data_IF_072305700164
#
_entry.id   IF_072305700164
#
_cell.length_a   1.000
_cell.length_b   1.000
_cell.length_c   1.000
_cell.angle_alpha   90.00
_cell.angle_beta   90.00
_cell.angle_gamma   90.00
#
_symmetry.space_group_name_H-M   'P 1'
#
loop_
_entity.id
_entity.type
_entity.pdbx_description
1 polymer ?
#
# COMPACT_ATOMS: atom_id res chain seq x y z
N UNK A 1 2.45 -4.31 23.23
CA UNK A 1 3.00 -4.28 21.85
C UNK A 1 4.44 -4.64 21.91
N UNK A 2 5.34 -5.75 21.07
CA UNK A 2 6.06 -6.24 20.48
C UNK A 2 6.55 -5.14 19.61
N UNK A 3 7.76 -4.37 19.64
CA UNK A 3 8.41 -3.40 18.54
C UNK A 3 9.87 -3.44 18.40
N UNK A 4 10.53 -3.56 17.05
CA UNK A 4 11.83 -4.12 16.96
C UNK A 4 11.73 -2.99 15.59
N UNK A 5 12.91 -2.52 15.42
CA UNK A 5 13.57 -1.62 14.43
C UNK A 5 14.64 -2.38 13.86
N UNK A 6 15.08 -2.72 12.51
CA UNK A 6 15.80 -3.34 11.51
C UNK A 6 16.43 -2.21 10.98
N UNK A 7 17.74 -2.00 10.32
CA UNK A 7 17.92 -1.18 9.62
C UNK A 7 19.07 -2.39 8.30
N UNK A 8 18.63 -2.07 7.04
CA UNK A 8 19.70 -2.52 6.30
C UNK A 8 20.50 -1.38 4.82
N UNK A 9 21.28 -1.30 4.63
CA UNK A 9 21.42 -1.13 3.01
C UNK A 9 20.85 -1.65 1.72
N UNK A 10 20.11 -0.60 1.64
CA UNK A 10 19.41 -0.90 0.14
C UNK A 10 20.14 -1.02 -0.72
N UNK A 11 20.39 -1.66 -1.51
CA UNK A 11 21.47 -1.61 -3.02
C UNK A 11 20.46 -1.09 -3.78
N UNK A 12 19.23 -1.17 -3.85
CA UNK A 12 18.17 -0.82 -5.04
C UNK A 12 18.06 0.94 -4.97
N UNK A 13 18.25 1.43 -4.11
CA UNK A 13 17.99 2.76 -3.18
C UNK A 13 19.29 3.45 -3.09
N UNK A 14 20.22 2.63 -2.74
CA UNK A 14 21.43 3.52 -2.42
C UNK A 14 21.31 4.31 -1.00
N UNK A 15 20.50 3.59 -0.27
CA UNK A 15 20.79 4.29 1.06
C UNK A 15 20.22 2.93 2.14
N UNK A 16 20.67 3.53 3.36
CA UNK A 16 20.04 2.82 4.35
C UNK A 16 18.58 3.00 4.84
N UNK A 17 17.89 2.08 4.86
CA UNK A 17 15.84 1.67 4.94
C UNK A 17 15.80 0.88 5.65
N UNK A 18 15.46 1.63 7.19
CA UNK A 18 14.72 1.00 8.43
C UNK A 18 13.31 0.35 8.19
N UNK A 19 13.03 -0.56 8.73
CA UNK A 19 11.78 -1.21 8.90
C UNK A 19 11.60 -1.32 10.13
N UNK A 20 10.32 -1.15 10.88
CA UNK A 20 9.87 -1.51 12.41
C UNK A 20 8.45 -2.32 11.91
N UNK A 21 8.85 -3.46 13.11
CA UNK A 21 7.89 -4.65 13.38
C UNK A 21 7.13 -4.20 14.13
N UNK A 22 5.56 -4.45 14.44
CA UNK A 22 4.85 -4.69 15.41
C UNK A 22 4.10 -6.03 15.46
N UNK A 23 3.83 -6.52 16.67
CA UNK A 23 3.55 -7.84 17.15
C UNK A 23 4.31 -8.60 17.24
N UNK A 24 4.07 -10.18 17.43
CA UNK A 24 5.02 -10.90 17.44
C UNK A 24 4.79 -12.53 16.77
N UNK A 25 3.59 -12.44 16.13
CA UNK A 25 3.25 -13.27 15.51
C UNK A 25 1.98 -12.79 14.32
N UNK A 26 1.50 -13.53 13.59
CA UNK A 26 0.28 -13.74 12.76
C UNK A 26 0.28 -13.29 11.12
N UNK A 27 -0.96 -13.51 10.58
CA UNK A 27 -0.49 -13.12 8.93
C UNK A 27 0.10 -11.69 9.00
N UNK A 28 1.27 -11.29 8.21
CA UNK A 28 2.09 -10.28 8.13
C UNK A 28 0.98 -9.11 7.22
N UNK A 29 1.42 -7.92 7.58
CA UNK A 29 0.50 -6.73 6.95
C UNK A 29 2.01 -5.34 6.83
N UNK A 30 1.98 -5.50 5.02
CA UNK A 30 3.10 -4.70 4.37
C UNK A 30 2.39 -2.79 4.96
N UNK A 31 2.86 -2.04 5.72
CA UNK A 31 2.50 -0.86 5.51
C UNK A 31 3.33 -0.24 5.28
N UNK A 32 2.31 0.78 4.14
CA UNK A 32 3.45 2.06 3.42
C UNK A 32 3.48 3.29 3.64
N UNK A 33 4.07 4.41 4.22
CA UNK A 33 3.44 5.72 4.49
C UNK A 33 2.84 6.73 3.49
N UNK A 34 2.39 7.35 3.96
CA UNK A 34 1.35 8.48 3.30
C UNK A 34 3.00 9.34 2.83
N UNK A 35 2.59 10.73 2.10
CA UNK A 35 3.06 11.39 1.03
C UNK A 35 4.37 11.37 1.39
N UNK A 36 5.14 12.15 2.87
CA UNK A 36 6.32 12.70 3.12
C UNK A 36 6.56 12.57 4.32
N UNK A 37 6.16 10.57 4.71
CA UNK A 37 6.39 10.29 5.78
C UNK A 37 7.56 9.33 5.79
N UNK A 38 7.59 8.83 7.10
CA UNK A 38 8.78 7.81 7.54
C UNK A 38 8.24 6.44 8.41
N UNK A 39 8.97 5.40 8.84
CA UNK A 39 8.40 4.04 8.35
C UNK A 39 7.95 4.37 9.86
N UNK A 40 7.49 5.42 10.90
CA UNK A 40 7.28 5.44 12.48
C UNK A 40 5.62 6.32 12.52
N UNK A 41 5.90 6.56 10.70
CA UNK A 41 4.47 7.54 11.00
C UNK A 41 3.08 6.87 11.71
N UNK A 42 2.93 5.67 11.47
CA UNK A 42 1.57 4.85 11.73
C UNK A 42 2.07 4.61 13.79
N UNK A 43 2.73 4.92 14.03
CA UNK A 43 3.05 4.84 15.64
C UNK A 43 2.74 6.37 15.67
N UNK A 44 3.39 7.51 15.39
CA UNK A 44 3.31 8.32 15.38
C UNK A 44 2.28 8.90 15.35
N UNK A 45 0.93 8.86 14.63
CA UNK A 45 0.30 9.26 14.76
C UNK A 45 -1.04 8.22 15.35
N UNK A 46 -0.51 7.36 16.03
CA UNK A 46 -1.59 6.29 16.94
C UNK A 46 -2.36 5.48 16.06
N UNK A 47 -2.20 5.24 15.09
CA UNK A 47 -3.16 4.06 14.58
C UNK A 47 -2.32 2.60 15.15
N UNK A 48 -0.92 2.71 15.06
CA UNK A 48 -0.87 1.20 15.80
C UNK A 48 -1.41 0.86 17.55
N UNK A 49 -1.50 1.79 18.16
CA UNK A 49 -2.02 1.70 19.62
C UNK A 49 -3.85 1.01 19.23
N UNK A 50 -4.12 1.33 17.99
CA UNK A 50 -6.02 1.03 17.60
C UNK A 50 -6.00 -0.53 17.27
N UNK A 51 -4.84 -0.92 16.61
CA UNK A 51 -4.20 -2.39 16.36
C UNK A 51 -3.84 -3.36 17.31
N UNK A 52 -3.67 -2.59 18.50
CA UNK A 52 -3.16 -3.24 19.64
C UNK A 52 -3.69 -4.92 19.74
N UNK A 53 -5.37 -4.59 20.03
CA UNK A 53 -6.07 -6.22 19.93
C UNK A 53 -5.34 -7.24 18.98
N UNK A 54 -5.01 -6.65 17.59
CA UNK A 54 -4.34 -7.98 16.83
C UNK A 54 -3.09 -8.47 17.03
N UNK A 55 -2.28 -6.99 17.66
CA UNK A 55 -0.76 -7.39 17.23
C UNK A 55 -0.32 -8.21 18.52
N UNK A 56 -0.83 -7.84 19.69
CA UNK A 56 -0.75 -7.98 21.22
C UNK A 56 -1.09 -9.75 21.37
N UNK A 57 -2.34 -10.24 20.28
CA UNK A 57 -2.52 -11.61 20.59
C UNK A 57 -2.12 -12.28 19.56
N UNK A 58 -1.17 -12.01 18.77
CA UNK A 58 -0.54 -12.87 17.45
C UNK A 58 -1.88 -12.95 16.34
N UNK A 59 -2.74 -12.40 16.21
CA UNK A 59 -3.75 -12.07 14.87
C UNK A 59 -2.86 -11.97 14.11
N UNK A 60 -2.22 -10.69 14.32
CA UNK A 60 -1.71 -10.16 12.57
C UNK A 60 -0.36 -9.39 13.10
N UNK A 61 1.06 -9.44 12.40
CA UNK A 61 1.76 -8.79 12.55
C UNK A 61 2.21 -7.44 11.24
N UNK A 62 2.63 -6.72 11.99
CA UNK A 62 2.69 -5.15 10.72
C UNK A 62 4.12 -4.69 10.69
N UNK A 63 4.37 -4.47 9.75
CA UNK A 63 5.89 -3.87 8.94
C UNK A 63 5.49 -2.44 8.34
N UNK A 64 5.74 -1.89 8.76
CA UNK A 64 6.38 -0.36 8.36
C UNK A 64 7.47 0.01 7.98
N UNK A 65 7.54 0.68 6.68
CA UNK A 65 8.86 1.10 6.31
C UNK A 65 8.79 2.16 5.19
N UNK A 66 9.99 2.86 5.06
CA UNK A 66 9.69 3.85 4.68
C UNK A 66 9.59 4.11 2.99
N UNK A 67 9.12 5.21 2.48
CA UNK A 67 9.26 5.65 1.22
C UNK A 67 9.91 6.28 0.94
N UNK A 68 9.95 6.77 -0.75
CA UNK A 68 10.83 6.93 -1.74
C UNK A 68 10.24 8.47 -1.98
N UNK A 69 9.31 8.71 -1.70
CA UNK A 69 8.36 9.85 -2.31
C UNK A 69 8.72 11.25 -1.90
N UNK A 70 9.87 11.31 -1.13
CA UNK A 70 10.28 12.58 -1.04
C UNK A 70 11.60 13.13 -2.17
N UNK A 71 11.42 11.68 -2.67
CA UNK A 71 12.36 11.93 -4.01
C UNK A 71 12.03 11.87 -5.17
N UNK A 72 10.89 11.13 -5.21
CA UNK A 72 9.82 10.66 -6.32
C UNK A 72 8.93 12.10 -6.49
N UNK A 73 7.58 11.30 -6.02
CA UNK A 73 6.46 12.37 -6.56
C UNK A 73 6.26 13.36 -6.32
N UNK A 74 6.86 13.50 -4.59
CA UNK A 74 6.61 14.99 -3.93
C UNK A 74 8.20 16.04 -4.15
N UNK A 75 8.61 15.27 -4.48
CA UNK A 75 10.04 16.58 -5.21
C UNK A 75 9.32 17.44 -6.19
N UNK A 76 9.20 18.38 -5.95
CA UNK A 76 9.13 19.22 -7.45
C UNK A 76 10.15 19.60 -8.21
N UNK A 77 11.76 19.28 -7.80
CA UNK A 77 12.79 19.30 -8.80
C UNK A 77 12.97 18.30 -9.31
N UNK A 78 12.69 17.25 -8.95
CA UNK A 78 12.90 16.05 -9.70
C UNK A 78 12.17 16.21 -10.83
N UNK A 79 12.96 15.39 -12.39
CA UNK A 79 12.67 15.26 -13.42
C UNK A 79 11.48 14.28 -13.44
N UNK A 80 10.24 14.38 -14.12
CA UNK A 80 9.36 12.75 -14.37
C UNK A 80 9.74 11.71 -14.65
N UNK A 81 10.83 11.66 -15.49
CA UNK A 81 11.97 10.61 -15.53
C UNK A 81 12.54 9.85 -14.62
N UNK A 82 13.28 10.63 -13.65
CA UNK A 82 13.62 10.10 -12.15
C UNK A 82 12.83 9.75 -11.64
N UNK A 83 11.53 10.77 -11.28
CA UNK A 83 10.35 9.96 -10.36
C UNK A 83 10.28 9.26 -10.48
N UNK A 84 9.51 7.99 -12.17
CA UNK A 84 9.29 6.64 -12.45
C UNK A 84 10.51 5.92 -12.04
N UNK A 85 12.10 6.27 -12.48
CA UNK A 85 13.07 5.73 -11.62
C UNK A 85 13.21 5.19 -10.40
N UNK A 86 12.86 6.03 -9.32
CA UNK A 86 12.49 6.20 -8.32
C UNK A 86 11.58 5.09 -7.25
N UNK A 87 10.13 5.16 -8.75
CA UNK A 87 9.21 4.23 -8.27
C UNK A 87 9.70 3.24 -8.58
N UNK A 88 10.17 2.61 -9.89
CA UNK A 88 10.90 1.67 -10.03
C UNK A 88 11.82 0.75 -9.06
N UNK A 89 12.46 1.72 -8.37
CA UNK A 89 13.54 0.91 -7.51
C UNK A 89 13.02 0.24 -6.14
N UNK A 90 12.21 1.31 -5.60
CA UNK A 90 11.11 0.92 -4.77
C UNK A 90 10.58 -0.05 -5.00
N UNK A 91 10.19 0.15 -6.01
CA UNK A 91 9.15 -1.33 -6.21
C UNK A 91 10.15 -2.84 -6.12
N UNK A 92 11.26 -2.72 -6.65
CA UNK A 92 12.02 -3.98 -6.58
C UNK A 92 12.70 -3.64 -4.85
N UNK A 93 12.69 -2.66 -4.26
CA UNK A 93 13.20 -2.71 -2.64
C UNK A 93 12.15 -3.63 -1.72
N UNK A 94 11.17 -3.32 -1.99
CA UNK A 94 9.62 -4.01 -1.65
C UNK A 94 9.76 -5.07 -1.88
N UNK A 95 9.46 -5.77 -3.14
CA UNK A 95 9.54 -7.01 -3.98
C UNK A 95 11.09 -8.19 -3.26
N UNK A 96 11.92 -7.51 -3.23
CA UNK A 96 13.02 -8.21 -3.44
C UNK A 96 13.75 -8.03 -2.23
N UNK A 97 13.74 -6.79 -1.47
CA UNK A 97 14.83 -7.10 -0.21
C UNK A 97 13.30 -7.29 1.58
N UNK A 98 12.33 -6.37 0.77
CA UNK A 98 11.42 -6.29 2.16
C UNK A 98 10.33 -7.21 2.00
N UNK A 99 9.82 -8.13 0.92
CA UNK A 99 9.50 -9.39 1.42
C UNK A 99 10.01 -10.86 1.64
N UNK A 100 11.33 -10.71 1.47
CA UNK A 100 12.27 -11.75 1.71
C UNK A 100 12.20 -11.60 3.16
N UNK A 101 12.37 -10.66 3.46
CA UNK A 101 12.73 -9.77 5.35
C UNK A 101 11.56 -10.45 6.16
N UNK A 102 10.69 -9.94 5.45
CA UNK A 102 9.29 -10.13 6.44
C UNK A 102 9.73 -11.70 6.27
N UNK A 103 9.04 -12.45 5.21
CA UNK A 103 9.64 -14.01 4.89
C UNK A 103 10.21 -14.56 6.44
N UNK A 104 11.36 -14.32 6.28
CA UNK A 104 12.52 -14.46 7.47
C UNK A 104 11.60 -14.33 8.88
N UNK A 105 11.84 -13.33 8.90
CA UNK A 105 10.98 -12.93 10.14
C UNK A 105 9.47 -13.32 10.76
N UNK A 106 9.18 -13.68 9.98
CA UNK A 106 7.76 -14.99 9.86
C UNK A 106 8.25 -16.41 10.03
N UNK A 107 9.73 -16.86 10.06
CA UNK A 107 10.02 -18.00 10.25
C UNK A 107 10.39 -18.81 9.28
N UNK A 108 10.60 -18.04 7.95
CA UNK A 108 10.98 -18.75 7.08
C UNK A 108 9.51 -19.20 6.26
N UNK A 109 8.28 -19.15 6.86
CA UNK A 109 7.07 -19.55 6.21
C UNK A 109 6.83 -18.85 4.27
N UNK A 110 6.41 -19.72 3.45
CA UNK A 110 5.93 -19.03 2.61
C UNK A 110 4.43 -18.24 2.67
N UNK A 111 4.56 -17.20 2.95
CA UNK A 111 3.53 -16.16 3.97
C UNK A 111 3.39 -14.78 2.61
N UNK A 112 2.12 -14.84 2.17
CA UNK A 112 2.07 -13.33 1.27
C UNK A 112 1.54 -12.44 2.31
N UNK A 113 1.77 -11.49 2.46
CA UNK A 113 1.25 -10.12 3.14
C UNK A 113 0.35 -9.40 2.82
N UNK A 114 -0.85 -9.33 3.69
CA UNK A 114 -1.54 -7.86 3.19
C UNK A 114 -1.04 -7.23 2.91
N UNK A 115 -0.46 -5.71 1.83
CA UNK A 115 -0.31 -4.33 1.85
C UNK A 115 -1.23 -3.77 2.02
N UNK A 116 -0.86 -2.95 3.04
CA UNK A 116 -2.14 -1.29 3.34
C UNK A 116 -0.88 0.05 2.89
N UNK A 117 -1.58 0.83 2.84
CA UNK A 117 -1.20 2.33 2.23
C UNK A 117 -2.64 3.24 2.60
N UNK A 118 -1.64 4.46 2.83
CA UNK A 118 -3.21 5.38 3.26
C UNK A 118 -2.23 6.79 2.57
N UNK A 119 -3.46 7.01 1.65
CA UNK A 119 -2.95 8.51 0.71
C UNK A 119 -2.07 8.51 -0.53
N UNK A 120 -0.91 8.95 -0.65
CA UNK A 120 0.10 8.71 -1.45
C UNK A 120 0.59 6.84 -1.26
N UNK A 121 0.26 6.49 -0.31
CA UNK A 121 0.48 4.97 0.63
C UNK A 121 0.35 4.43 -0.03
N UNK A 122 -1.76 4.63 -0.28
CA UNK A 122 -2.34 3.81 -0.79
C UNK A 122 -1.84 3.68 -2.15
N UNK A 123 -1.52 4.58 -3.24
CA UNK A 123 -0.42 4.70 -4.56
C UNK A 123 0.10 3.28 -4.56
N UNK A 124 1.54 3.74 -3.93
CA UNK A 124 2.64 2.78 -3.61
C UNK A 124 2.28 1.25 -3.19
N UNK A 125 0.65 1.28 -2.33
CA UNK A 125 -0.12 -0.16 -2.04
C UNK A 125 -0.42 -0.67 -3.34
N UNK A 126 -1.34 0.00 -3.98
CA UNK A 126 -2.16 0.00 -5.32
C UNK A 126 -0.90 -1.03 -5.99
N UNK A 127 0.17 0.16 -6.36
CA UNK A 127 0.90 0.23 -7.35
C UNK A 127 1.96 -1.97 -7.38
N UNK A 128 2.09 -1.78 -6.11
CA UNK A 128 2.80 -2.76 -6.10
C UNK A 128 2.27 -4.49 -5.65
N UNK A 129 0.94 -4.18 -5.54
CA UNK A 129 0.16 -5.03 -5.16
C UNK A 129 -0.58 -5.64 -6.82
N UNK A 130 -0.99 -4.73 -7.26
CA UNK A 130 -1.49 -5.01 -8.93
C UNK A 130 -0.40 -5.57 -9.40
N UNK A 131 0.24 -4.93 -9.53
CA UNK A 131 1.81 -5.59 -10.39
C UNK A 131 2.35 -6.71 -10.01
N UNK A 132 2.21 -7.30 -8.80
CA UNK A 132 2.84 -8.87 -8.07
C UNK A 132 2.09 -9.30 -7.69
N UNK A 133 0.85 -9.19 -8.05
CA UNK A 133 -0.14 -9.92 -7.47
C UNK A 133 -0.25 -12.03 -6.53
N UNK A 134 0.74 -12.37 -7.36
CA UNK A 134 0.97 -13.72 -6.78
C UNK A 134 1.93 -13.70 -5.32
N UNK A 135 2.23 -12.59 -4.83
CA UNK A 135 3.14 -12.01 -3.82
C UNK A 135 2.56 -11.71 -2.76
N UNK A 136 1.11 -11.14 -2.78
CA UNK A 136 0.64 -10.31 -1.40
C UNK A 136 -1.17 -11.51 -1.63
N UNK A 137 -1.74 -11.60 -0.25
CA UNK A 137 -2.83 -12.13 -0.11
C UNK A 137 -3.88 -11.11 -0.10
N UNK A 138 -3.68 -9.81 0.03
CA UNK A 138 -4.83 -8.45 -0.09
C UNK A 138 -3.89 -7.46 -0.36
N UNK A 139 -5.08 -6.38 -0.42
CA UNK A 139 -4.74 -4.63 -0.27
C UNK A 139 -5.84 -3.79 0.52
N UNK A 140 -5.25 -3.32 1.31
CA UNK A 140 -5.97 -2.22 2.04
C UNK A 140 -5.80 -1.10 1.38
N UNK A 141 -6.93 -0.12 0.96
CA UNK A 141 -6.46 1.02 0.10
C UNK A 141 -7.11 2.44 0.15
N UNK A 142 -6.25 3.21 1.19
CA UNK A 142 -7.34 4.38 2.27
C UNK A 142 -6.86 5.61 1.47
N UNK A 143 -8.39 6.23 1.34
CA UNK A 143 -7.77 7.71 0.56
C UNK A 143 -7.18 7.93 -0.28
N UNK A 144 -6.67 7.34 -1.44
CA UNK A 144 -5.25 6.57 -2.33
C UNK A 144 -5.83 7.91 -3.37
N UNK A 145 -4.53 8.17 -4.21
CA UNK A 145 -4.50 8.26 -5.82
C UNK A 145 -3.87 7.59 -6.55
N UNK A 146 -4.77 6.95 -7.53
CA UNK A 146 -4.50 6.24 -8.75
C UNK A 146 -4.19 6.27 -10.16
N UNK A 147 -4.31 7.40 -9.75
CA UNK A 147 -3.49 7.91 -11.64
C UNK A 147 -2.90 9.48 -10.65
N UNK A 148 -1.38 8.75 -11.40
CA UNK A 148 -0.34 9.70 -10.97
C UNK A 148 0.57 10.91 -12.35
N UNK A 149 -0.41 11.23 -13.15
CA UNK A 149 -0.09 11.91 -14.00
C UNK A 149 -0.33 13.44 -13.75
N UNK A 150 -0.58 13.37 -12.83
CA UNK A 150 -0.53 15.30 -12.13
C UNK A 150 0.85 15.30 -11.39
N UNK A 151 1.48 14.26 -11.50
CA UNK A 151 2.94 14.38 -11.15
C UNK A 151 4.61 14.52 -11.80
N UNK A 152 3.50 14.45 -12.93
CA UNK A 152 4.73 14.16 -14.17
C UNK A 152 4.75 15.32 -14.94
N UNK A 153 4.18 16.27 -14.82
CA UNK A 153 4.24 17.82 -15.81
C UNK A 153 3.74 17.41 -17.33
N UNK A 154 2.97 17.05 -17.34
CA UNK A 154 2.97 16.06 -19.20
C UNK A 154 3.83 14.95 -19.56
N UNK A 155 4.50 14.60 -19.04
CA UNK A 155 5.62 13.72 -19.17
C UNK A 155 4.66 12.45 -19.83
N UNK A 156 4.69 11.48 -21.37
CA UNK A 156 4.51 10.46 -21.21
C UNK A 156 5.61 9.76 -21.87
N UNK A 157 5.62 8.11 -20.93
CA UNK A 157 6.33 7.02 -21.51
C UNK A 157 5.82 5.72 -21.02
N UNK A 158 6.24 4.57 -21.75
CA UNK A 158 5.78 3.30 -20.64
C UNK A 158 5.90 3.21 -19.48
N UNK A 159 7.49 3.71 -19.09
CA UNK A 159 7.43 3.47 -17.34
C UNK A 159 6.50 4.68 -16.60
N UNK A 160 5.92 5.44 -17.10
CA UNK A 160 5.12 6.11 -16.13
C UNK A 160 3.54 5.12 -16.55
N UNK A 161 2.96 4.58 -17.63
CA UNK A 161 2.18 3.53 -17.74
C UNK A 161 2.29 2.34 -17.54
N UNK A 162 3.10 2.07 -16.92
CA UNK A 162 3.32 0.44 -15.84
C UNK A 162 3.23 0.87 -14.52
N UNK A 163 3.63 2.50 -14.19
CA UNK A 163 3.42 3.13 -12.76
C UNK A 163 1.79 3.87 -12.41
N UNK A 164 1.19 3.22 -13.14
CA UNK A 164 -0.06 4.29 -13.42
C UNK A 164 -1.56 3.16 -13.14
N UNK A 165 -1.80 2.97 -11.99
CA UNK A 165 -2.44 1.77 -12.06
C UNK A 165 -3.81 1.84 -12.75
N UNK A 166 -4.17 3.05 -12.85
CA UNK A 166 -5.49 3.34 -13.80
C UNK A 166 -5.57 3.23 -15.17
N UNK A 167 -4.36 3.41 -15.64
CA UNK A 167 -3.94 2.94 -17.11
C UNK A 167 -3.53 1.28 -17.17
N UNK A 168 -2.93 0.63 -16.70
CA UNK A 168 -2.22 -0.26 -16.72
C UNK A 168 -3.19 -1.77 -16.18
N UNK A 169 -4.27 -1.49 -15.15
CA UNK A 169 -5.68 -2.09 -15.00
C UNK A 169 -6.41 -2.53 -15.71
N UNK A 170 -6.66 -0.47 -16.78
CA UNK A 170 -7.89 -0.43 -17.67
C UNK A 170 -7.70 -1.66 -18.79
N UNK A 171 -5.85 -1.43 -19.02
CA UNK A 171 -6.06 -2.79 -20.42
C UNK A 171 -5.33 -4.17 -19.87
N UNK A 172 -5.33 -4.53 -18.96
CA UNK A 172 -4.75 -5.37 -18.07
C UNK A 172 -6.00 -6.91 -19.23
N UNK A 173 -4.93 -7.62 -19.93
CA UNK A 173 -5.21 -8.71 -20.89
C UNK A 173 -5.35 -10.01 -20.30
N UNK A 174 -6.41 -10.66 -20.80
CA UNK A 174 -6.28 -12.50 -20.03
C UNK A 174 -5.16 -12.55 -19.65
N UNK A 175 -4.49 -12.99 -18.40
CA UNK A 175 -3.41 -13.69 -18.57
C UNK A 175 -2.62 -14.00 -16.86
N UNK A 176 -1.81 -14.38 -16.81
CA UNK A 176 -1.31 -14.85 -15.24
C UNK A 176 -2.00 -14.05 -14.08
N UNK A 177 -1.93 -13.04 -14.01
CA UNK A 177 -1.92 -11.67 -13.32
C UNK A 177 -3.15 -11.60 -12.64
N UNK A 178 -3.88 -10.94 -14.40
CA UNK A 178 -5.37 -10.95 -14.66
C UNK A 178 -6.40 -12.41 -13.45
N UNK A 179 -5.88 -13.34 -13.80
CA UNK A 179 -6.45 -14.63 -13.23
C UNK A 179 -6.10 -14.76 -11.55
N UNK A 180 -5.05 -14.51 -11.50
CA UNK A 180 -4.79 -14.85 -10.04
C UNK A 180 -5.66 -13.22 -9.26
N UNK A 181 -5.71 -11.71 -10.07
CA UNK A 181 -6.32 -11.17 -9.05
C UNK A 181 -7.96 -11.56 -9.13
N UNK A 182 -8.45 -12.17 -9.86
CA UNK A 182 -9.98 -12.68 -10.07
C UNK A 182 -9.76 -14.01 -9.43
N UNK A 183 -8.92 -14.89 -9.00
CA UNK A 183 -9.42 -16.26 -8.47
C UNK A 183 -8.79 -16.64 -7.45
N UNK A 184 -7.43 -15.87 -7.56
CA UNK A 184 -6.56 -15.91 -6.56
C UNK A 184 -6.74 -15.95 -5.23
N UNK A 185 -8.29 -15.50 -4.66
CA UNK A 185 -9.04 -15.30 -2.86
C UNK A 185 -8.77 -14.13 -2.44
N UNK A 186 -7.80 -13.35 -3.06
CA UNK A 186 -7.53 -11.56 -2.76
C UNK A 186 -8.29 -11.05 -2.12
N UNK A 187 -8.30 -10.20 -1.29
CA UNK A 187 -8.90 -9.62 -0.19
C UNK A 187 -8.81 -7.87 -0.65
N UNK A 188 -9.35 -7.18 -1.46
CA UNK A 188 -8.71 -5.75 -1.91
C UNK A 188 -10.04 -5.04 -1.17
N UNK A 189 -9.60 -3.87 -0.52
CA UNK A 189 -10.58 -2.87 0.43
C UNK A 189 -10.07 -1.57 -0.34
N UNK A 190 -11.01 -1.37 -0.97
CA UNK A 190 -10.73 0.73 -1.11
C UNK A 190 -11.58 1.27 -0.28
N UNK A 191 -11.06 2.11 0.60
CA UNK A 191 -11.78 3.22 1.52
C UNK A 191 -11.56 4.77 0.83
N UNK A 192 -12.48 5.57 0.80
CA UNK A 192 -12.63 7.07 1.06
C UNK A 192 -13.61 7.66 1.70
N UNK A 193 -13.36 8.73 2.37
CA UNK A 193 -14.42 9.96 2.69
C UNK A 193 -14.86 10.48 1.93
N UNK A 194 -15.79 11.49 2.45
CA UNK A 194 -16.04 12.39 1.12
C UNK A 194 -16.16 13.84 2.02
N UNK A 195 -15.09 13.59 2.50
CA UNK A 195 -15.28 15.22 3.41
C UNK A 195 -13.81 15.94 3.20
N UNK A 196 -13.07 17.49 4.11
CA UNK A 196 -12.33 17.71 3.11
C UNK A 196 -11.16 17.03 2.92
N UNK A 197 -10.36 17.37 1.78
CA UNK A 197 -9.44 16.93 1.03
C UNK A 197 -9.20 15.24 0.87
N UNK A 198 -10.55 14.81 0.73
CA UNK A 198 -10.98 13.48 0.08
C UNK A 198 -11.17 13.42 -1.25
N UNK A 199 -11.22 12.57 -1.89
CA UNK A 199 -11.42 12.94 -3.81
C UNK A 199 -11.91 10.97 -3.80
N UNK A 200 -13.41 11.06 -3.53
CA UNK A 200 -14.22 9.37 -3.99
C UNK A 200 -14.07 9.43 -5.03
N UNK A 201 -14.23 10.72 -6.36
CA UNK A 201 -14.28 10.01 -7.48
C UNK A 201 -12.69 9.15 -8.47
N UNK A 202 -11.54 9.11 -7.19
CA UNK A 202 -10.39 8.66 -7.53
C UNK A 202 -10.69 6.77 -7.01
N UNK A 203 -11.15 6.64 -5.58
CA UNK A 203 -11.22 4.98 -5.29
C UNK A 203 -12.95 4.87 -5.92
N UNK A 204 -13.49 5.29 -6.71
CA UNK A 204 -14.61 4.76 -7.70
C UNK A 204 -13.88 5.01 -9.19
N UNK A 205 -13.40 5.61 -9.47
CA UNK A 205 -12.32 4.86 -10.66
C UNK A 205 -12.04 3.82 -10.73
N UNK A 206 -10.83 4.05 -9.70
CA UNK A 206 -10.41 2.43 -9.49
C UNK A 206 -11.06 0.91 -8.99
N UNK A 207 -12.17 1.10 -8.75
CA UNK A 207 -13.07 0.24 -8.26
C UNK A 207 -14.00 0.01 -9.51
N UNK A 208 -14.34 0.89 -10.38
CA UNK A 208 -14.48 0.56 -11.65
C UNK A 208 -14.04 -0.10 -12.74
N UNK A 209 -12.75 0.22 -12.65
CA UNK A 209 -12.01 -0.44 -13.29
C UNK A 209 -11.75 -1.71 -13.02
N UNK A 210 -11.61 -2.51 -11.69
CA UNK A 210 -11.71 -3.56 -10.97
C UNK A 210 -12.82 -4.01 -11.50
N UNK A 211 -13.83 -3.57 -11.20
CA UNK A 211 -15.40 -4.09 -12.00
C UNK A 211 -15.36 -4.84 -13.31
N UNK A 212 -14.52 -3.68 -13.62
CA UNK A 212 -14.89 -3.97 -15.39
C UNK A 212 -13.57 -5.16 -15.67
N UNK A 213 -13.12 -5.59 -14.74
CA UNK A 213 -12.24 -6.85 -15.54
C UNK A 213 -12.77 -7.80 -14.30
N UNK A 214 -13.66 -7.87 -13.89
CA UNK A 214 -14.09 -8.70 -13.25
C UNK A 214 -13.64 -9.25 -11.75
N UNK A 215 -12.51 -8.31 -10.87
CA UNK A 215 -11.78 -8.27 -9.94
C UNK A 215 -12.35 -8.16 -8.68
N UNK A 216 -12.56 -9.01 -8.17
CA UNK A 216 -13.56 -8.99 -6.55
C UNK A 216 -12.63 -7.90 -5.55
N UNK A 217 -13.64 -6.53 -4.94
CA UNK A 217 -13.09 -6.19 -4.35
C UNK A 217 -14.16 -5.02 -3.41
N UNK A 218 -14.31 -4.30 -2.28
CA UNK A 218 -15.15 -3.80 -1.42
C UNK A 218 -14.74 -2.58 -1.70
N UNK A 219 -15.91 -1.49 -2.11
CA UNK A 219 -15.63 -0.42 -1.90
C UNK A 219 -16.27 0.57 -0.60
N UNK A 220 -15.70 1.04 -0.03
CA UNK A 220 -16.28 1.85 1.02
C UNK A 220 -16.22 3.33 1.00
N UNK A 221 -17.21 3.79 1.19
CA UNK A 221 -17.41 5.57 0.54
C UNK A 221 -18.27 5.84 1.78
N UNK A 222 -17.71 6.83 2.77
CA UNK A 222 -18.32 7.43 4.60
C UNK A 222 -18.89 8.22 4.03
N UNK A 223 -19.00 8.88 4.81
CA UNK A 223 -19.73 10.44 4.72
C UNK A 223 -18.94 11.41 4.18
N UNK A 224 -19.77 12.87 4.09
CA UNK A 224 -19.28 14.23 3.96
C UNK A 224 -18.43 14.76 4.97
N UNK A 225 -18.72 14.06 6.45
CA UNK A 225 -18.05 14.22 7.59
C UNK A 225 -16.79 13.80 7.72
N UNK A 226 -16.29 12.82 7.21
CA UNK A 226 -15.07 12.12 6.93
C UNK A 226 -14.02 12.60 5.88
N UNK A 227 -13.16 13.57 6.25
CA UNK A 227 -12.08 14.30 6.19
C UNK A 227 -10.68 13.18 6.04
N UNK A 228 -9.45 13.24 4.94
CA UNK A 228 -8.52 13.23 4.59
C UNK A 228 -7.70 13.33 6.20
N UNK A 229 -7.65 12.46 6.70
CA UNK A 229 -7.08 12.52 8.08
C UNK A 229 -6.90 11.44 8.93
N UNK A 230 -6.07 11.71 9.80
CA UNK A 230 -5.75 10.27 10.93
C UNK A 230 -7.03 9.97 11.69
N UNK A 231 -8.00 10.53 12.70
CA UNK A 231 -8.88 10.58 13.41
C UNK A 231 -9.61 9.41 12.21
N UNK A 232 -10.19 9.59 11.49
CA UNK A 232 -10.94 8.66 10.29
C UNK A 232 -10.52 7.31 9.91
N UNK A 233 -9.09 7.16 9.80
CA UNK A 233 -8.50 5.88 9.57
C UNK A 233 -8.07 5.43 10.48
N UNK A 234 -7.67 5.94 11.84
CA UNK A 234 -7.34 5.41 13.10
C UNK A 234 -9.38 4.56 13.48
N UNK A 235 -10.58 5.06 13.18
CA UNK A 235 -11.86 4.10 12.94
C UNK A 235 -11.86 3.00 11.79
N UNK A 236 -11.26 3.17 10.60
CA UNK A 236 -11.64 2.49 9.04
C UNK A 236 -10.49 1.36 9.74
N UNK A 237 -9.21 1.54 9.93
CA UNK A 237 -8.08 0.60 9.78
C UNK A 237 -8.70 -0.63 10.58
N UNK A 238 -9.13 -0.40 12.00
CA UNK A 238 -9.43 -1.34 12.82
C UNK A 238 -10.95 -2.59 12.71
N UNK A 239 -11.23 -1.90 11.82
CA UNK A 239 -12.84 -2.34 11.44
C UNK A 239 -12.43 -3.52 10.14
N UNK A 240 -11.34 -3.03 9.23
CA UNK A 240 -10.54 -4.36 8.03
C UNK A 240 -9.90 -5.19 8.76
N UNK A 241 -8.77 -4.81 9.92
CA UNK A 241 -7.89 -5.75 10.70
C UNK A 241 -9.06 -6.88 11.22
N UNK A 242 -10.17 -6.50 11.40
CA UNK A 242 -11.56 -7.41 12.48
C UNK A 242 -11.53 -8.39 10.90
N UNK A 243 -11.87 -7.39 9.70
CA UNK A 243 -12.72 -8.72 8.42
C UNK A 243 -11.58 -9.22 8.01
N UNK A 244 -10.34 -9.14 8.11
CA UNK A 244 -9.44 -9.83 7.49
C UNK A 244 -8.89 -10.45 8.25
N UNK A 245 -8.85 -10.40 9.60
CA UNK A 245 -8.05 -11.27 10.32
C UNK A 245 -8.87 -11.71 12.04
N UNK A 246 -9.98 -11.39 11.64
CA UNK A 246 -11.27 -11.87 12.96
C UNK A 246 -10.83 -11.20 13.99
N UNK A 247 -12.44 -10.67 14.98
CA UNK A 247 -12.55 -9.70 15.77
C UNK A 247 -11.84 -10.90 16.75
#
# INVERSE_FOLDING_TARGET
MRRDITQWYSERLYRDMPIVSYGHYGPPVLMLPTAAADFLEYERFQLMGTLAHWLDNGKAKAYSVNSVNTLALMNKQTKPREKLEWLKRYDGYLTEEVLPFIKNDCGGVDVKPVVMGISLGAYLAANVFFRHPERFSGAVLLSGTYDIRGFMKGHQSEDLYFNNPVDYLANMQDGRDLRELQHGGKRIIIFTGQGAYEDPARSRQLAGILGSKGIPHQLDVWGQDVNHDWPWWRKCVPQYFGQLFGT
#
